data_IF_617636099246
#
_entry.id   IF_617636099246
#
_cell.length_a   1.000
_cell.length_b   1.000
_cell.length_c   1.000
_cell.angle_alpha   90.00
_cell.angle_beta   90.00
_cell.angle_gamma   90.00
#
_symmetry.space_group_name_H-M   'P 1'
#
loop_
_entity.id
_entity.type
_entity.pdbx_description
1 polymer ?
#
# COMPACT_ATOMS: atom_id res chain seq x y z
N UNK A 1 -4.64 -17.20 -12.34
CA UNK A 1 -5.39 -15.98 -12.81
C UNK A 1 -4.40 -15.46 -13.32
N UNK A 2 -4.73 -14.76 -14.29
CA UNK A 2 -3.25 -14.62 -15.56
C UNK A 2 -3.00 -13.16 -15.10
N UNK A 3 -4.13 -12.21 -14.75
CA UNK A 3 -4.40 -10.93 -14.61
C UNK A 3 -3.62 -10.14 -13.51
N UNK A 4 -3.88 -10.80 -12.23
CA UNK A 4 -3.73 -10.97 -10.61
C UNK A 4 -2.01 -11.04 -10.45
N UNK A 5 -2.06 -12.04 -11.45
CA UNK A 5 -0.10 -12.46 -10.91
C UNK A 5 0.50 -11.84 -11.62
N UNK A 6 0.32 -10.91 -12.71
CA UNK A 6 0.79 -10.21 -13.65
C UNK A 6 1.01 -8.24 -12.78
N UNK A 7 -0.09 -8.41 -12.13
CA UNK A 7 -0.35 -7.13 -11.73
C UNK A 7 1.06 -7.13 -9.92
N UNK A 8 0.58 -8.18 -9.54
CA UNK A 8 2.10 -8.65 -8.17
C UNK A 8 3.31 -8.46 -8.71
N UNK A 9 3.38 -8.77 -10.07
CA UNK A 9 5.25 -8.99 -10.27
C UNK A 9 5.39 -7.63 -10.91
N UNK A 10 4.71 -7.23 -11.47
CA UNK A 10 5.03 -5.51 -11.93
C UNK A 10 5.25 -4.14 -11.67
N UNK A 11 4.02 -4.66 -10.27
CA UNK A 11 3.85 -3.16 -9.28
C UNK A 11 4.64 -4.18 -7.97
N UNK A 12 4.78 -5.23 -7.36
CA UNK A 12 5.61 -5.63 -6.25
C UNK A 12 4.14 -5.53 -5.34
N UNK A 13 2.60 -5.61 -5.63
CA UNK A 13 1.65 -5.39 -5.04
C UNK A 13 1.23 -6.85 -4.66
N UNK A 14 0.22 -6.95 -3.85
CA UNK A 14 -0.38 -8.00 -3.53
C UNK A 14 -1.93 -7.84 -3.58
N UNK A 15 -2.71 -8.95 -4.37
CA UNK A 15 -3.56 -9.10 -5.05
C UNK A 15 -5.22 -9.74 -4.23
N UNK A 16 -5.60 -8.90 -3.54
CA UNK A 16 -6.83 -10.04 -3.22
C UNK A 16 -8.38 -9.87 -3.79
N UNK A 17 -8.88 -11.05 -4.78
CA UNK A 17 -10.11 -10.67 -5.76
C UNK A 17 -11.17 -11.78 -5.05
N UNK A 18 -12.25 -10.46 -4.48
CA UNK A 18 -13.37 -11.12 -3.79
C UNK A 18 -14.21 -11.43 -4.82
N UNK A 19 -15.15 -12.33 -5.01
CA UNK A 19 -16.17 -12.51 -5.78
C UNK A 19 -17.69 -12.54 -4.94
N UNK A 20 -17.89 -11.49 -5.40
CA UNK A 20 -19.39 -11.44 -4.57
C UNK A 20 -20.78 -11.86 -5.08
N UNK A 21 -21.32 -12.64 -4.19
CA UNK A 21 -22.61 -13.82 -4.84
C UNK A 21 -24.05 -13.52 -3.99
N UNK A 22 -24.78 -13.75 -5.08
CA UNK A 22 -26.13 -13.63 -4.26
C UNK A 22 -26.76 -15.47 -4.28
N UNK A 23 -26.73 -15.88 -3.40
CA UNK A 23 -27.02 -17.22 -3.65
C UNK A 23 -25.97 -18.34 -4.58
N UNK A 24 -26.24 -18.94 -5.39
CA UNK A 24 -26.12 -19.10 -6.54
C UNK A 24 -25.01 -17.97 -7.78
N UNK A 25 -25.46 -17.15 -7.95
CA UNK A 25 -25.61 -16.15 -8.99
C UNK A 25 -24.19 -15.31 -8.51
N UNK A 26 -23.43 -14.98 -9.17
CA UNK A 26 -22.13 -13.75 -9.44
C UNK A 26 -22.86 -12.26 -9.85
N UNK A 27 -23.01 -11.36 -8.54
CA UNK A 27 -23.39 -10.64 -8.69
C UNK A 27 -21.95 -9.42 -8.98
N UNK A 28 -20.89 -9.79 -8.04
CA UNK A 28 -19.52 -9.10 -8.55
C UNK A 28 -18.49 -8.95 -8.13
N UNK A 29 -17.67 -8.61 -8.09
CA UNK A 29 -16.39 -8.47 -7.87
C UNK A 29 -15.47 -7.53 -7.00
N UNK A 30 -15.26 -7.70 -6.36
CA UNK A 30 -14.54 -6.57 -4.99
C UNK A 30 -12.86 -7.20 -5.20
N UNK A 31 -11.93 -5.91 -5.60
CA UNK A 31 -10.84 -5.90 -5.62
C UNK A 31 -9.75 -5.49 -4.81
N UNK A 32 -8.96 -6.24 -4.22
CA UNK A 32 -8.07 -4.93 -3.33
C UNK A 32 -6.57 -4.70 -3.74
N UNK A 33 -5.86 -4.35 -3.67
CA UNK A 33 -4.48 -4.23 -4.07
C UNK A 33 -3.81 -2.92 -2.75
N UNK A 34 -3.06 -4.14 -2.38
CA UNK A 34 -1.84 -3.74 -1.15
C UNK A 34 -0.48 -3.70 -1.64
N UNK A 35 -0.37 -2.67 -1.22
CA UNK A 35 1.19 -2.06 -1.35
C UNK A 35 1.94 -2.42 -0.45
N UNK A 36 2.98 -3.48 -0.53
CA UNK A 36 3.61 -4.30 0.56
C UNK A 36 4.92 -4.23 0.17
N UNK A 37 5.64 -2.99 -0.33
CA UNK A 37 7.15 -2.78 -0.66
C UNK A 37 7.48 -2.20 0.76
N UNK A 38 8.51 -2.90 1.31
CA UNK A 38 9.37 -2.49 2.26
C UNK A 38 10.10 -1.01 1.43
N UNK A 39 10.17 0.23 2.37
CA UNK A 39 10.71 1.14 2.01
C UNK A 39 12.46 1.01 1.85
N UNK A 40 12.81 1.68 0.57
CA UNK A 40 14.27 1.19 -0.09
C UNK A 40 15.15 1.94 1.28
N UNK A 41 16.72 1.91 1.48
CA UNK A 41 17.28 2.90 2.76
C UNK A 41 17.14 3.77 2.42
N UNK A 42 17.13 4.22 1.18
CA UNK A 42 17.15 5.50 0.21
C UNK A 42 16.02 6.03 0.96
N UNK A 43 14.61 5.93 0.71
CA UNK A 43 13.34 6.47 1.24
C UNK A 43 13.39 6.82 2.20
N UNK A 44 13.95 5.52 3.57
CA UNK A 44 14.11 5.72 4.77
C UNK A 44 14.96 6.77 5.07
N UNK A 45 16.16 6.66 4.63
CA UNK A 45 16.78 8.01 4.54
C UNK A 45 16.44 9.36 4.97
N UNK A 46 15.85 9.55 3.42
CA UNK A 46 15.19 10.54 3.28
C UNK A 46 13.93 11.15 4.32
N UNK A 47 12.56 9.93 4.32
CA UNK A 47 12.07 10.12 5.70
C UNK A 47 12.49 10.31 6.90
N UNK A 48 13.89 10.19 7.33
CA UNK A 48 14.30 10.46 8.31
C UNK A 48 15.19 11.43 8.29
N UNK A 49 15.62 11.94 7.43
CA UNK A 49 15.84 14.21 7.27
C UNK A 49 14.65 14.42 6.98
N UNK A 50 13.65 14.51 6.26
CA UNK A 50 12.43 15.52 6.39
C UNK A 50 11.87 15.35 7.43
N UNK A 51 11.53 14.46 8.60
CA UNK A 51 11.31 14.19 9.87
C UNK A 51 12.06 14.65 10.86
N UNK A 52 13.58 14.70 10.97
CA UNK A 52 14.67 15.24 11.47
C UNK A 52 14.09 16.99 11.38
N UNK A 53 13.41 17.36 10.37
CA UNK A 53 13.21 18.75 10.25
C UNK A 53 12.02 19.80 10.38
N UNK A 54 11.20 18.21 11.01
CA UNK A 54 10.59 18.72 11.84
C UNK A 54 10.16 18.96 13.19
N UNK A 55 9.53 20.53 13.27
CA UNK A 55 9.69 21.23 14.38
C UNK A 55 8.18 21.01 14.88
N UNK A 56 8.05 20.46 16.22
CA UNK A 56 6.94 20.54 17.21
C UNK A 56 7.04 22.07 17.70
N UNK A 57 5.39 22.19 18.43
CA UNK A 57 5.19 23.69 18.37
C UNK A 57 6.09 24.03 19.95
N UNK A 58 5.73 22.52 20.48
CA UNK A 58 6.76 22.89 21.93
C UNK A 58 8.39 23.17 21.65
N UNK A 59 9.05 23.01 20.65
CA UNK A 59 10.27 23.32 20.59
C UNK A 59 10.39 24.57 20.37
N UNK A 60 9.16 25.94 20.28
CA UNK A 60 9.04 27.05 20.30
C UNK A 60 8.34 27.85 22.06
N UNK A 61 8.23 26.81 22.72
CA UNK A 61 7.67 27.41 23.99
C UNK A 61 9.11 27.35 25.27
N UNK A 62 9.80 28.71 25.24
CA UNK A 62 10.28 28.89 26.90
C UNK A 62 9.69 28.38 28.02
#
# INVERSE_FOLDING_TARGET
KVGAEELEKKLGVDVYLNVVKNGRKVIGYEMQITDNRQPTTAEVIQHATENSHQTDIYDFLD
#
